data_IF_050891364627
#
_entry.id   IF_050891364627
#
_cell.length_a   1.000
_cell.length_b   1.000
_cell.length_c   1.000
_cell.angle_alpha   90.00
_cell.angle_beta   90.00
_cell.angle_gamma   90.00
#
_symmetry.space_group_name_H-M   'P 1'
#
loop_
_entity.id
_entity.type
_entity.pdbx_description
1 polymer ?
#
# COMPACT_ATOMS: atom_id res chain seq x y z
N UNK A 1 38.08 5.15 -61.31
CA UNK A 1 38.62 6.29 -61.98
C UNK A 1 38.00 7.54 -61.19
N UNK A 2 38.92 8.90 -60.97
CA UNK A 2 38.31 10.28 -60.83
C UNK A 2 37.93 10.23 -59.43
N UNK A 3 38.63 10.80 -58.86
CA UNK A 3 40.10 12.21 -58.80
C UNK A 3 39.40 13.41 -58.16
N UNK A 4 38.80 13.56 -56.78
CA UNK A 4 38.55 15.30 -56.85
C UNK A 4 38.82 15.66 -55.78
N UNK A 5 40.29 15.55 -55.43
CA UNK A 5 41.13 16.20 -54.59
C UNK A 5 40.31 18.03 -54.56
N UNK A 6 41.24 18.85 -53.53
CA UNK A 6 41.16 20.20 -53.19
C UNK A 6 39.45 20.98 -53.42
N UNK A 7 39.39 21.59 -52.11
CA UNK A 7 39.25 22.81 -51.50
C UNK A 7 39.71 22.93 -50.13
N UNK A 8 40.70 23.26 -49.43
CA UNK A 8 41.35 23.58 -48.50
C UNK A 8 41.23 25.17 -48.65
N UNK A 9 40.69 25.67 -47.76
CA UNK A 9 40.94 27.21 -48.05
C UNK A 9 40.10 28.13 -47.01
N UNK A 10 40.87 27.95 -45.27
CA UNK A 10 40.53 29.72 -45.07
C UNK A 10 39.38 29.57 -43.94
N UNK A 11 39.69 29.38 -42.99
CA UNK A 11 38.93 29.89 -41.72
C UNK A 11 39.93 30.00 -40.32
N UNK A 12 41.22 30.73 -41.00
CA UNK A 12 41.97 31.04 -39.91
C UNK A 12 41.74 32.59 -39.44
N UNK A 13 40.98 32.69 -38.35
CA UNK A 13 40.90 34.02 -37.95
C UNK A 13 39.15 34.76 -37.36
N UNK A 14 39.16 33.94 -36.21
CA UNK A 14 37.91 34.39 -34.94
C UNK A 14 37.82 33.94 -33.76
N UNK A 15 38.79 33.32 -33.54
CA UNK A 15 38.57 32.33 -32.21
C UNK A 15 39.44 33.37 -31.08
N UNK A 16 39.59 34.60 -31.02
CA UNK A 16 40.53 35.09 -30.51
C UNK A 16 39.51 36.25 -29.27
N UNK A 17 38.55 36.89 -29.28
CA UNK A 17 37.93 37.89 -28.36
C UNK A 17 36.72 37.26 -27.83
N UNK A 18 36.52 35.88 -27.41
CA UNK A 18 35.05 35.81 -26.52
C UNK A 18 35.82 35.16 -24.99
N UNK A 19 36.55 35.14 -24.69
CA UNK A 19 37.18 34.24 -23.21
C UNK A 19 37.35 35.86 -21.95
N UNK A 20 36.79 37.13 -22.54
CA UNK A 20 36.97 38.37 -21.16
C UNK A 20 35.23 38.17 -21.26
N UNK A 21 34.25 37.43 -21.44
CA UNK A 21 32.96 37.80 -20.64
C UNK A 21 31.94 36.78 -19.99
N UNK A 22 32.91 35.43 -19.62
CA UNK A 22 32.41 34.47 -19.07
C UNK A 22 32.75 34.54 -17.52
N UNK A 23 33.94 35.29 -16.70
CA UNK A 23 34.21 35.71 -15.71
C UNK A 23 33.16 35.71 -13.98
N UNK A 24 32.29 36.85 -14.60
CA UNK A 24 31.15 37.15 -13.69
C UNK A 24 30.26 36.68 -13.85
N UNK A 25 29.20 35.79 -15.28
CA UNK A 25 28.17 35.05 -14.78
C UNK A 25 28.23 33.79 -14.40
N UNK A 26 28.98 33.12 -14.43
CA UNK A 26 29.26 31.81 -13.70
C UNK A 26 29.21 31.45 -12.09
N UNK A 27 29.43 33.12 -11.35
CA UNK A 27 29.94 32.83 -10.19
C UNK A 27 27.66 32.69 -9.50
N UNK A 28 27.12 33.19 -10.74
CA UNK A 28 25.57 33.87 -10.25
C UNK A 28 24.69 32.44 -10.54
N UNK A 29 25.08 31.80 -11.60
CA UNK A 29 24.82 30.53 -12.00
C UNK A 29 24.78 29.42 -11.11
N UNK A 30 26.20 28.85 -10.44
CA UNK A 30 26.22 28.25 -9.95
C UNK A 30 25.38 28.47 -8.58
N UNK A 31 25.28 29.69 -8.02
CA UNK A 31 24.13 29.62 -6.65
C UNK A 31 22.79 29.65 -7.14
N UNK A 32 22.46 29.73 -8.38
CA UNK A 32 21.28 29.27 -8.10
C UNK A 32 20.65 27.91 -9.00
N UNK A 33 21.96 27.05 -9.19
CA UNK A 33 21.62 25.66 -9.43
C UNK A 33 21.99 25.01 -8.39
N UNK A 34 22.90 25.38 -7.63
CA UNK A 34 22.95 24.86 -6.56
C UNK A 34 21.73 24.88 -5.11
N UNK A 35 20.93 25.99 -5.16
CA UNK A 35 19.70 26.37 -4.89
C UNK A 35 18.79 25.85 -5.29
N UNK A 36 18.45 25.48 -6.38
CA UNK A 36 17.54 24.64 -7.06
C UNK A 36 17.69 23.36 -6.38
N UNK A 37 18.91 22.54 -6.38
CA UNK A 37 19.02 21.55 -6.18
C UNK A 37 19.39 21.03 -4.63
N UNK A 38 19.40 22.13 -3.52
CA UNK A 38 19.32 22.09 -2.94
C UNK A 38 17.41 22.26 -2.28
N UNK A 39 16.81 22.71 -2.64
CA UNK A 39 15.18 22.76 -2.90
C UNK A 39 14.48 21.35 -3.52
N UNK A 40 15.60 21.31 -4.85
CA UNK A 40 15.00 19.34 -5.01
C UNK A 40 14.86 18.44 -3.94
N UNK A 41 15.96 18.37 -3.28
CA UNK A 41 16.43 17.61 -2.07
C UNK A 41 15.50 17.88 -0.87
N UNK A 42 15.11 18.87 -0.41
CA UNK A 42 14.29 18.96 0.96
C UNK A 42 13.07 18.83 0.14
N UNK A 43 12.44 19.09 -1.51
CA UNK A 43 10.77 17.92 -1.65
C UNK A 43 10.85 16.94 -1.59
N UNK A 44 12.21 15.80 -1.80
CA UNK A 44 12.06 14.50 -1.81
C UNK A 44 12.10 14.08 -0.31
N UNK A 45 12.16 14.90 1.10
CA UNK A 45 12.27 14.58 2.23
C UNK A 45 10.89 14.13 2.70
N UNK A 46 9.83 15.07 2.19
CA UNK A 46 8.51 14.97 2.76
C UNK A 46 7.87 13.78 2.42
N UNK A 47 8.78 12.57 2.85
CA UNK A 47 7.93 11.27 2.92
C UNK A 47 7.28 11.44 4.01
N UNK A 48 5.60 11.55 3.62
CA UNK A 48 4.02 11.29 4.67
C UNK A 48 4.49 10.35 5.80
N UNK A 49 4.65 10.76 6.59
CA UNK A 49 4.71 10.07 7.93
C UNK A 49 3.44 8.78 7.99
N UNK A 50 3.73 7.71 7.94
CA UNK A 50 2.67 6.57 8.11
C UNK A 50 1.73 6.95 9.08
N UNK A 51 0.18 7.26 8.71
CA UNK A 51 -0.20 7.71 9.83
C UNK A 51 -1.29 6.77 10.23
N UNK A 52 -1.56 6.04 10.95
CA UNK A 52 -1.69 5.20 12.04
C UNK A 52 -3.23 5.26 12.99
N UNK A 53 -4.14 4.78 12.57
CA UNK A 53 -5.13 4.57 13.20
C UNK A 53 -5.66 3.44 13.97
N UNK A 54 -6.57 3.64 14.83
CA UNK A 54 -7.93 2.62 15.39
C UNK A 54 -8.85 2.60 14.84
N UNK A 55 -9.02 1.40 14.31
CA UNK A 55 -10.22 1.06 13.41
C UNK A 55 -10.93 -0.29 14.29
N UNK A 56 -12.24 -0.42 14.03
CA UNK A 56 -13.34 -1.30 13.69
C UNK A 56 -13.69 -2.05 12.44
N UNK A 57 -13.41 -2.94 12.78
CA UNK A 57 -13.72 -4.50 11.36
C UNK A 57 -14.77 -4.82 11.53
N UNK A 58 -15.97 -5.11 10.93
CA UNK A 58 -17.02 -6.57 10.88
C UNK A 58 -16.94 -6.87 9.25
N UNK A 59 -17.27 -8.10 9.48
CA UNK A 59 -17.55 -8.71 8.37
C UNK A 59 -19.13 -9.01 8.26
N UNK A 60 -20.00 -8.54 7.49
CA UNK A 60 -20.94 -9.32 7.10
C UNK A 60 -21.40 -9.87 5.89
N UNK A 61 -22.51 -11.00 5.87
CA UNK A 61 -22.92 -12.04 4.98
C UNK A 61 -23.09 -10.78 3.44
N UNK A 62 -22.83 -11.60 2.68
CA UNK A 62 -23.25 -10.87 1.62
C UNK A 62 -24.47 -10.15 0.86
N UNK A 63 -25.62 -10.99 1.67
CA UNK A 63 -27.06 -10.17 1.69
C UNK A 63 -27.62 -10.52 2.94
N UNK A 64 -28.41 -9.48 3.53
CA UNK A 64 -28.90 -8.94 4.70
C UNK A 64 -27.84 -8.60 5.68
N UNK A 65 -28.54 -8.41 6.99
CA UNK A 65 -28.10 -7.75 8.10
C UNK A 65 -27.49 -8.96 9.27
N UNK A 66 -27.10 -9.76 9.04
CA UNK A 66 -26.69 -11.13 9.42
C UNK A 66 -24.97 -10.39 9.42
N UNK A 67 -24.23 -11.40 10.68
CA UNK A 67 -22.73 -11.10 10.59
C UNK A 67 -22.41 -12.57 9.78
N UNK A 68 -20.80 -12.47 8.75
CA UNK A 68 -20.48 -13.87 8.27
C UNK A 68 -19.73 -15.05 9.25
N UNK A 69 -19.64 -15.66 8.54
CA UNK A 69 -18.63 -16.67 9.64
C UNK A 69 -17.34 -15.98 9.33
N UNK A 70 -16.80 -15.17 8.57
CA UNK A 70 -15.60 -14.65 8.80
C UNK A 70 -15.90 -13.59 9.91
N UNK A 71 -16.65 -12.83 10.44
CA UNK A 71 -16.55 -12.15 11.33
C UNK A 71 -16.21 -12.99 12.83
N UNK A 72 -16.81 -14.22 12.57
CA UNK A 72 -16.55 -15.16 13.76
C UNK A 72 -14.65 -15.22 13.74
N UNK A 73 -14.13 -15.28 13.12
CA UNK A 73 -12.54 -15.57 13.14
C UNK A 73 -12.16 -13.90 13.66
N UNK A 74 -12.88 -12.75 13.58
CA UNK A 74 -11.92 -11.75 13.97
C UNK A 74 -12.44 -11.62 15.91
N UNK A 75 -10.99 -11.30 16.57
CA UNK A 75 -10.75 -11.02 17.73
C UNK A 75 -11.63 -9.53 18.00
N UNK A 76 -12.89 -9.36 18.38
CA UNK A 76 -13.38 -7.89 18.78
C UNK A 76 -13.06 -7.40 19.76
N UNK A 77 -12.27 -8.24 20.87
CA UNK A 77 -12.03 -7.20 21.98
C UNK A 77 -10.81 -7.36 22.08
N UNK A 78 -9.96 -7.40 20.89
CA UNK A 78 -9.21 -6.37 20.62
C UNK A 78 -8.88 -5.24 19.51
N UNK A 79 -8.29 -3.92 19.24
CA UNK A 79 -8.39 -3.15 18.85
C UNK A 79 -7.67 -3.50 17.28
N UNK A 80 -8.06 -3.55 16.30
CA UNK A 80 -7.23 -3.35 14.90
C UNK A 80 -6.76 -1.95 14.93
N UNK A 81 -5.86 -1.97 14.00
CA UNK A 81 -5.25 -1.02 13.24
C UNK A 81 -4.89 -0.52 11.74
N UNK A 82 -5.36 0.11 11.36
CA UNK A 82 -5.17 0.51 10.09
C UNK A 82 -3.85 1.30 9.92
N UNK A 83 -2.93 1.36 8.85
CA UNK A 83 -1.83 2.13 8.87
C UNK A 83 -2.20 2.92 6.92
N UNK A 84 -1.91 4.29 7.28
CA UNK A 84 -1.79 4.81 5.82
C UNK A 84 -0.03 5.09 5.31
N UNK A 85 -0.37 3.72 4.18
CA UNK A 85 1.30 4.03 3.40
C UNK A 85 0.94 5.25 2.49
N UNK A 86 2.50 5.52 2.25
CA UNK A 86 3.30 6.84 1.93
C UNK A 86 3.13 7.17 0.05
N UNK A 87 2.72 5.98 0.07
CA UNK A 87 1.93 5.55 -1.82
C UNK A 87 0.35 5.21 -1.98
N UNK A 88 -0.11 5.87 -0.29
CA UNK A 88 -1.84 6.05 -0.58
C UNK A 88 -2.66 4.90 -0.14
N UNK A 89 -1.92 3.13 -0.24
CA UNK A 89 -2.63 2.26 0.17
C UNK A 89 -2.12 2.11 1.66
N UNK A 90 -3.19 0.80 1.90
CA UNK A 90 -3.43 0.83 3.65
C UNK A 90 -2.91 -0.74 3.77
N UNK A 91 -2.28 -0.55 5.17
CA UNK A 91 -2.02 -1.74 5.81
C UNK A 91 -2.92 -1.97 7.01
N UNK A 92 -3.84 -3.17 7.24
CA UNK A 92 -4.05 -3.71 8.42
C UNK A 92 -3.52 -4.29 8.78
N UNK A 93 -3.33 -4.27 10.28
CA UNK A 93 -3.31 -5.25 11.29
C UNK A 93 -4.22 -5.75 12.19
N UNK A 94 -5.03 -7.09 11.82
CA UNK A 94 -6.43 -7.10 12.07
C UNK A 94 -6.27 -8.66 12.75
N UNK A 95 -6.77 -8.06 14.30
CA UNK A 95 -6.71 -9.47 15.79
C UNK A 95 -7.50 -10.49 15.48
N UNK A 96 -7.37 -11.65 15.30
CA UNK A 96 -7.82 -12.73 14.70
C UNK A 96 -7.66 -13.68 15.48
N UNK A 97 -8.88 -14.90 15.61
CA UNK A 97 -8.68 -15.80 16.30
C UNK A 97 -9.51 -16.92 15.81
N UNK A 98 -9.15 -18.46 16.57
CA UNK A 98 -9.80 -19.52 16.34
C UNK A 98 -10.89 -19.82 15.63
N UNK A 99 -11.51 -19.94 14.68
CA UNK A 99 -12.44 -20.15 14.13
C UNK A 99 -13.05 -21.85 14.20
N UNK A 100 -14.20 -21.66 14.99
CA UNK A 100 -14.73 -22.83 15.40
C UNK A 100 -15.91 -23.47 14.45
N UNK A 101 -15.95 -24.31 14.01
CA UNK A 101 -17.41 -24.60 13.27
C UNK A 101 -18.00 -26.39 12.70
N UNK A 102 -18.82 -26.72 13.16
CA UNK A 102 -19.16 -28.00 13.27
C UNK A 102 -17.80 -29.17 13.51
N UNK A 103 -17.08 -28.64 14.73
CA UNK A 103 -16.19 -29.54 14.95
C UNK A 103 -14.70 -29.51 14.25
N UNK A 104 -14.40 -28.17 13.16
CA UNK A 104 -13.51 -27.98 12.19
C UNK A 104 -12.80 -26.40 13.00
N UNK A 105 -11.83 -26.48 13.34
CA UNK A 105 -11.14 -25.42 13.18
C UNK A 105 -10.29 -24.74 12.03
N UNK A 106 -10.04 -23.43 12.15
CA UNK A 106 -9.86 -23.04 11.25
C UNK A 106 -9.30 -21.24 11.33
N UNK A 107 -8.78 -20.33 10.57
CA UNK A 107 -8.56 -19.06 10.34
C UNK A 107 -8.63 -17.99 9.17
N UNK A 108 -9.17 -17.04 9.48
CA UNK A 108 -8.85 -15.97 8.23
C UNK A 108 -6.97 -15.94 7.74
N UNK A 109 -7.14 -16.18 7.04
CA UNK A 109 -5.86 -15.65 6.16
C UNK A 109 -5.64 -15.05 5.03
N UNK A 110 -6.48 -13.99 4.53
CA UNK A 110 -6.40 -13.35 3.29
C UNK A 110 -7.91 -13.19 3.23
N UNK A 111 -8.00 -11.64 2.35
CA UNK A 111 -9.02 -11.39 1.69
C UNK A 111 -8.88 -11.19 0.09
N UNK A 112 -10.14 -11.22 -0.60
CA UNK A 112 -10.10 -10.71 -1.88
C UNK A 112 -10.37 -9.38 -2.15
N UNK A 113 -10.31 -8.24 -3.19
CA UNK A 113 -11.13 -7.56 -3.63
C UNK A 113 -11.27 -7.23 -4.92
N UNK A 114 -12.45 -8.00 -5.65
CA UNK A 114 -12.22 -8.03 -6.73
C UNK A 114 -11.85 -8.88 -7.47
N UNK A 115 -10.31 -8.95 -8.24
CA UNK A 115 -10.06 -9.79 -8.64
C UNK A 115 -8.66 -10.03 -7.64
N UNK A 116 -8.49 -9.02 -7.26
CA UNK A 116 -7.20 -9.23 -6.26
C UNK A 116 -7.50 -9.34 -4.99
N UNK A 117 -5.96 -10.36 -5.03
CA UNK A 117 -5.92 -11.39 -3.63
C UNK A 117 -4.89 -10.43 -2.59
N UNK A 118 -5.37 -10.55 -1.21
CA UNK A 118 -4.50 -9.70 -0.20
C UNK A 118 -4.25 -10.42 0.43
N UNK A 119 -3.35 -11.45 0.24
CA UNK A 119 -2.89 -12.52 1.05
C UNK A 119 -1.98 -12.03 2.62
N UNK A 120 -2.70 -12.14 3.63
CA UNK A 120 -2.17 -12.14 5.07
C UNK A 120 -0.90 -12.77 5.49
N UNK A 121 -0.02 -11.84 6.42
CA UNK A 121 0.41 -12.65 7.30
C UNK A 121 0.33 -12.80 8.43
N UNK A 122 -0.03 -14.38 9.29
CA UNK A 122 0.17 -14.04 10.49
C UNK A 122 0.93 -14.16 11.45
N UNK A 123 0.94 -13.31 12.71
CA UNK A 123 2.06 -13.60 13.39
C UNK A 123 1.41 -13.58 14.97
N UNK A 124 1.60 -14.43 15.62
CA UNK A 124 1.00 -14.93 17.40
C UNK A 124 0.67 -16.16 16.84
N UNK A 125 -0.29 -16.58 18.33
CA UNK A 125 -0.54 -17.38 18.23
C UNK A 125 -1.72 -17.92 18.25
N UNK A 126 -2.73 -18.50 17.62
CA UNK A 126 -4.17 -18.62 17.56
C UNK A 126 -5.16 -18.89 18.78
N UNK A 127 -4.22 -20.29 19.55
CA UNK A 127 -4.56 -21.06 20.58
C UNK A 127 -4.47 -20.22 22.09
N UNK A 128 -3.71 -18.97 22.08
CA UNK A 128 -3.89 -17.86 22.88
C UNK A 128 -3.92 -16.79 22.78
N UNK A 129 -4.56 -16.39 21.77
CA UNK A 129 -5.25 -15.04 21.51
C UNK A 129 -4.87 -13.75 21.15
N UNK A 130 -3.34 -14.47 20.89
CA UNK A 130 -2.38 -13.31 20.24
C UNK A 130 -2.69 -12.77 19.05
N UNK A 131 -2.76 -13.86 18.17
CA UNK A 131 -3.02 -13.89 16.93
C UNK A 131 -3.44 -12.49 16.31
N UNK A 132 -2.18 -12.09 14.73
CA UNK A 132 -2.84 -10.96 14.57
C UNK A 132 -2.56 -11.27 12.78
N UNK A 133 -3.67 -10.56 11.84
CA UNK A 133 -3.40 -11.02 10.55
C UNK A 133 -3.41 -9.79 9.54
N UNK A 134 -1.76 -9.57 9.46
CA UNK A 134 -1.71 -8.49 8.64
C UNK A 134 -1.98 -8.49 7.05
N UNK A 135 -2.93 -7.70 6.46
CA UNK A 135 -3.23 -7.33 5.52
C UNK A 135 -2.16 -6.19 4.85
N UNK A 136 -1.63 -6.39 3.42
CA UNK A 136 -0.48 -4.95 2.99
C UNK A 136 -1.47 -4.68 1.62
N UNK A 137 -1.16 -3.60 1.34
CA UNK A 137 -1.42 -2.77 0.04
C UNK A 137 -3.00 -3.15 -0.14
N UNK A 138 -3.34 -2.71 0.77
CA UNK A 138 -5.02 -2.73 0.73
C UNK A 138 -5.64 -1.17 -0.06
N UNK A 139 -6.60 -1.06 -1.27
CA UNK A 139 -6.64 0.22 -1.38
C UNK A 139 -7.60 0.95 -0.30
N UNK A 140 -7.47 2.47 -0.60
CA UNK A 140 -8.03 3.07 0.51
C UNK A 140 -10.01 3.06 0.24
N UNK A 141 -10.47 2.50 -0.69
CA UNK A 141 -12.00 2.07 -0.88
C UNK A 141 -12.59 1.00 0.21
N UNK A 142 -11.33 0.43 1.47
CA UNK A 142 -11.61 -0.26 2.21
C UNK A 142 -12.13 0.61 3.26
N UNK A 143 -11.79 1.55 3.70
CA UNK A 143 -12.08 2.89 4.48
C UNK A 143 -13.62 3.36 4.49
N UNK A 144 -14.94 2.21 4.92
CA UNK A 144 -16.03 2.46 4.52
C UNK A 144 -16.66 3.60 5.43
N UNK A 145 -16.16 3.31 6.83
CA UNK A 145 -17.32 3.66 7.69
C UNK A 145 -18.04 2.11 8.32
N UNK A 146 -19.32 2.55 9.39
CA UNK A 146 -19.66 1.12 10.16
C UNK A 146 -21.18 1.04 9.21
N UNK A 147 -21.57 1.82 8.34
CA UNK A 147 -22.64 1.65 7.34
C UNK A 147 -22.59 0.83 6.50
N UNK A 148 -23.37 -0.42 6.78
CA UNK A 148 -23.55 -1.86 5.97
C UNK A 148 -23.65 -1.77 4.49
N UNK A 149 -24.18 -0.54 4.28
CA UNK A 149 -24.75 -0.19 2.89
C UNK A 149 -23.92 0.17 2.03
N UNK A 150 -22.35 0.80 2.80
CA UNK A 150 -21.33 1.66 2.07
C UNK A 150 -19.93 0.12 2.49
N UNK A 151 -20.00 -0.64 2.62
CA UNK A 151 -19.43 -1.80 2.54
C UNK A 151 -18.94 -2.21 1.57
N UNK A 152 -17.81 -2.57 1.40
CA UNK A 152 -17.11 -3.50 0.51
C UNK A 152 -17.06 -5.05 0.06
N UNK A 153 -17.87 -5.35 -1.11
CA UNK A 153 -17.91 -6.67 -1.02
C UNK A 153 -16.15 -7.20 -1.33
N UNK A 154 -16.35 -8.37 -0.25
CA UNK A 154 -14.24 -9.13 -0.59
C UNK A 154 -14.91 -10.64 -0.36
N UNK A 155 -13.74 -11.38 -0.77
CA UNK A 155 -14.20 -12.59 -0.20
C UNK A 155 -12.85 -12.89 0.52
N UNK A 156 -13.55 -13.96 1.55
CA UNK A 156 -12.16 -13.74 2.65
C UNK A 156 -11.66 -15.47 2.63
N UNK A 157 -10.86 -15.43 2.74
CA UNK A 157 -9.94 -16.67 2.72
C UNK A 157 -9.66 -17.57 3.71
N UNK A 158 -10.64 -18.90 4.05
CA UNK A 158 -10.36 -19.24 5.66
C UNK A 158 -9.42 -20.54 5.44
N UNK A 159 -8.38 -20.76 5.94
CA UNK A 159 -7.82 -22.21 6.15
C UNK A 159 -8.34 -23.23 6.82
N UNK A 160 -9.23 -23.93 6.78
CA UNK A 160 -9.44 -24.89 7.78
C UNK A 160 -8.46 -25.79 8.55
N UNK A 161 -8.39 -26.16 9.56
CA UNK A 161 -7.57 -27.41 9.90
C UNK A 161 -8.24 -28.85 9.54
N UNK A 162 -8.38 -29.53 8.35
CA UNK A 162 -9.12 -30.29 7.90
C UNK A 162 -8.16 -31.38 6.93
N UNK A 163 -7.55 -32.55 7.00
CA UNK A 163 -6.94 -32.78 5.93
C UNK A 163 -7.18 -33.16 4.47
N UNK A 164 -9.13 -32.85 4.06
CA UNK A 164 -9.75 -32.83 3.71
C UNK A 164 -10.34 -31.75 2.74
N UNK A 165 -10.63 -30.50 3.45
CA UNK A 165 -11.23 -29.17 2.93
C UNK A 165 -10.32 -28.28 2.41
N UNK A 166 -8.94 -28.28 3.32
CA UNK A 166 -8.09 -26.90 2.77
C UNK A 166 -8.48 -25.56 3.27
N UNK A 167 -8.67 -24.79 1.79
CA UNK A 167 -8.98 -23.60 1.88
C UNK A 167 -10.28 -23.36 1.80
N UNK A 168 -11.18 -22.67 2.59
CA UNK A 168 -12.92 -22.17 2.04
C UNK A 168 -12.46 -20.94 1.79
N UNK A 169 -13.07 -20.08 0.52
CA UNK A 169 -13.73 -18.90 0.19
C UNK A 169 -14.93 -18.27 0.22
N UNK A 170 -15.20 -18.03 1.33
CA UNK A 170 -16.24 -16.75 1.66
C UNK A 170 -17.07 -15.41 1.18
N UNK A 171 -17.94 -15.23 0.42
CA UNK A 171 -18.25 -13.72 0.25
C UNK A 171 -18.65 -12.98 1.32
N UNK A 172 -18.33 -11.81 1.82
CA UNK A 172 -18.65 -10.50 2.55
C UNK A 172 -18.64 -9.69 2.62
N UNK A 173 -19.26 -8.90 3.00
CA UNK A 173 -19.48 -7.31 3.02
C UNK A 173 -18.55 -7.01 4.29
N UNK A 174 -17.22 -5.95 3.90
CA UNK A 174 -16.37 -5.45 4.74
C UNK A 174 -16.64 -4.39 5.23
N UNK A 175 -17.06 -3.39 6.55
CA UNK A 175 -16.99 -2.66 7.05
C UNK A 175 -15.59 -2.16 7.74
N UNK A 176 -15.01 -1.06 7.65
CA UNK A 176 -13.57 -0.62 8.56
C UNK A 176 -13.96 0.53 8.68
N UNK A 177 -13.93 1.28 9.85
CA UNK A 177 -14.40 2.67 10.41
C UNK A 177 -13.27 2.47 11.64
N UNK A 178 -12.74 4.42 11.48
CA UNK A 178 -11.96 4.85 12.39
C UNK A 178 -12.86 4.84 13.66
N UNK A 179 -12.18 4.23 14.91
CA UNK A 179 -13.19 4.41 16.50
C UNK A 179 -11.95 5.44 16.97
N UNK A 180 -12.71 5.98 17.28
CA UNK A 180 -12.30 7.63 18.23
C UNK A 180 -12.26 7.52 19.39
#
# INVERSE_FOLDING_TARGET
FWNAQSRLCGWKGRFLNMTKSLKHTGRRTGAVLVSLLLLLTLAVSASAAAVKMTVGVRFWRESGDKESMADSAVDTTREATLTRQPNGTFTLELPVKQLSSMNMTGCLTGIAIGEVNYDGTLSGDLSDGTAVLTLKNLPASVLTGSDVNKSVLVTCNIQMDLQVLGEINTSARMCIWNQK
#
